data_IF_372785412976
#
_entry.id   IF_372785412976
#
_cell.length_a   1.000
_cell.length_b   1.000
_cell.length_c   1.000
_cell.angle_alpha   90.00
_cell.angle_beta   90.00
_cell.angle_gamma   90.00
#
_symmetry.space_group_name_H-M   'P 1'
#
loop_
_entity.id
_entity.type
_entity.pdbx_description
1 polymer ?
#
# COMPACT_ATOMS: atom_id res chain seq x y z
N UNK A 1 -1.23 -21.95 26.88
CA UNK A 1 -0.70 -21.13 27.71
C UNK A 1 0.26 -19.86 26.53
N UNK A 2 -0.30 -18.38 25.68
CA UNK A 2 0.54 -18.00 24.94
C UNK A 2 0.93 -17.14 25.83
N UNK A 3 2.69 -17.30 25.92
CA UNK A 3 3.94 -16.49 26.27
C UNK A 3 4.49 -15.47 25.58
N UNK A 4 4.62 -14.61 25.50
CA UNK A 4 5.06 -13.60 24.58
C UNK A 4 5.97 -12.65 25.61
N UNK A 5 7.48 -11.58 24.93
CA UNK A 5 8.41 -11.16 25.87
C UNK A 5 7.46 -9.84 25.34
N UNK A 6 7.62 -8.79 26.09
CA UNK A 6 7.62 -7.01 25.93
C UNK A 6 8.84 -6.72 25.75
N UNK A 7 9.58 -6.31 24.79
CA UNK A 7 10.80 -5.38 25.09
C UNK A 7 10.47 -3.93 25.08
N UNK A 8 10.96 -3.45 25.84
CA UNK A 8 10.92 -1.89 26.28
C UNK A 8 11.79 -1.32 25.72
N UNK A 9 13.09 -1.66 25.98
CA UNK A 9 14.68 -1.01 25.04
C UNK A 9 15.40 -1.54 26.46
N UNK A 10 16.85 -1.28 25.54
CA UNK A 10 18.06 -1.67 26.28
C UNK A 10 19.24 -0.78 26.33
N UNK A 11 19.68 -0.57 27.31
CA UNK A 11 20.65 0.70 27.75
C UNK A 11 21.68 -0.04 27.79
N UNK A 12 22.98 0.30 27.21
CA UNK A 12 24.45 -0.69 27.82
C UNK A 12 24.89 0.31 28.62
N UNK A 13 25.33 0.22 29.45
CA UNK A 13 26.54 0.95 30.82
C UNK A 13 27.60 1.65 30.34
N UNK A 14 27.84 1.39 29.43
CA UNK A 14 29.32 1.99 28.28
C UNK A 14 29.23 2.28 27.25
N UNK A 15 28.48 2.32 26.56
CA UNK A 15 28.27 2.69 25.92
C UNK A 15 27.87 4.42 25.33
N UNK A 16 29.28 5.07 24.74
CA UNK A 16 28.88 5.85 24.21
C UNK A 16 28.39 6.28 23.09
N UNK A 17 28.41 5.51 22.23
CA UNK A 17 28.17 4.93 20.73
C UNK A 17 26.40 4.65 20.59
N UNK A 18 25.80 5.87 20.08
CA UNK A 18 24.80 5.76 19.47
C UNK A 18 24.15 4.53 19.26
N UNK A 19 22.71 5.13 18.26
CA UNK A 19 21.77 4.04 18.07
C UNK A 19 22.46 2.27 17.09
N UNK A 20 23.38 2.48 17.03
CA UNK A 20 23.80 0.73 16.21
C UNK A 20 23.67 -0.21 17.22
N UNK A 21 24.18 -0.07 18.65
CA UNK A 21 23.89 -1.13 19.44
C UNK A 21 22.83 -1.29 20.17
N UNK A 22 21.79 -0.58 19.85
CA UNK A 22 20.48 -0.57 20.45
C UNK A 22 20.28 -2.19 19.09
N UNK A 23 20.04 -1.94 18.04
CA UNK A 23 19.77 -3.36 16.95
C UNK A 23 20.36 -4.06 16.65
N UNK A 24 21.92 -3.98 17.04
CA UNK A 24 22.67 -5.20 17.09
C UNK A 24 22.07 -6.23 18.45
N UNK A 25 21.94 -5.53 19.04
CA UNK A 25 20.75 -6.02 20.96
C UNK A 25 19.64 -6.59 20.52
N UNK A 26 18.96 -6.32 19.75
CA UNK A 26 17.80 -6.48 19.50
C UNK A 26 17.77 -8.00 18.46
N UNK A 27 18.30 -8.00 18.04
CA UNK A 27 18.74 -9.04 16.89
C UNK A 27 19.36 -10.47 17.76
N UNK A 28 19.99 -9.95 18.30
CA UNK A 28 20.12 -10.97 19.09
C UNK A 28 19.34 -12.23 20.28
N UNK A 29 18.27 -10.93 20.61
CA UNK A 29 17.66 -11.26 21.30
C UNK A 29 16.47 -11.80 21.26
N UNK A 30 15.87 -11.69 19.48
CA UNK A 30 15.22 -12.08 18.33
C UNK A 30 15.59 -13.30 18.08
N UNK A 31 16.77 -13.72 17.88
CA UNK A 31 17.48 -14.60 17.14
C UNK A 31 17.70 -16.14 18.67
N UNK A 32 17.82 -15.52 19.75
CA UNK A 32 17.64 -16.33 20.97
C UNK A 32 16.31 -16.48 21.53
N UNK A 33 15.12 -16.04 21.08
CA UNK A 33 13.97 -16.25 21.24
C UNK A 33 13.28 -17.16 20.35
N UNK A 34 12.53 -18.22 21.17
CA UNK A 34 11.29 -18.97 20.21
C UNK A 34 10.09 -18.34 20.25
N UNK A 35 9.31 -17.51 20.90
CA UNK A 35 8.49 -16.49 21.57
C UNK A 35 7.94 -15.23 20.48
N UNK A 36 7.07 -14.96 20.64
CA UNK A 36 6.83 -13.42 19.88
C UNK A 36 6.96 -12.72 20.73
N UNK A 37 8.04 -11.72 20.30
CA UNK A 37 8.53 -10.33 21.01
C UNK A 37 7.28 -9.09 20.78
N UNK A 38 7.41 -8.84 21.40
CA UNK A 38 6.69 -6.84 21.16
C UNK A 38 7.88 -5.97 21.78
N UNK A 39 6.93 -4.52 20.82
CA UNK A 39 8.32 -3.53 20.86
C UNK A 39 7.41 -2.47 21.39
N UNK A 40 8.03 -1.29 22.16
CA UNK A 40 7.66 -0.29 22.04
C UNK A 40 7.75 0.45 21.55
N UNK A 41 8.96 0.45 20.37
CA UNK A 41 9.48 1.14 19.85
C UNK A 41 9.04 0.88 17.68
N UNK A 42 8.92 1.45 17.38
CA UNK A 42 8.59 1.37 15.75
C UNK A 42 9.75 0.71 15.52
N UNK A 43 11.13 0.83 15.45
CA UNK A 43 12.17 0.39 14.27
C UNK A 43 12.58 -0.84 14.51
N UNK A 44 12.29 -1.09 15.68
CA UNK A 44 12.72 -2.47 15.70
C UNK A 44 11.54 -3.66 15.23
N UNK A 45 10.16 -3.01 15.16
CA UNK A 45 9.08 -3.64 14.21
C UNK A 45 9.24 -3.56 12.88
N UNK A 46 9.85 -2.58 12.39
CA UNK A 46 10.01 -2.17 10.59
C UNK A 46 11.09 -3.46 9.70
N UNK A 47 11.57 -3.96 10.87
CA UNK A 47 13.24 -4.53 10.20
C UNK A 47 12.64 -5.99 9.23
N UNK A 48 11.31 -5.95 8.91
CA UNK A 48 11.38 -7.33 7.92
C UNK A 48 10.71 -8.66 8.79
N UNK A 49 11.34 -9.53 8.05
CA UNK A 49 11.62 -11.14 8.99
C UNK A 49 12.61 -10.86 9.85
N UNK A 50 13.76 -10.30 10.00
CA UNK A 50 14.15 -10.01 11.32
C UNK A 50 13.99 -9.26 12.96
N UNK A 51 12.49 -8.62 12.29
CA UNK A 51 12.13 -7.32 13.63
C UNK A 51 11.38 -8.14 14.49
N UNK A 52 10.41 -7.12 15.34
CA UNK A 52 9.59 -8.10 16.34
C UNK A 52 8.29 -8.20 15.61
N UNK A 53 7.62 -8.74 16.50
CA UNK A 53 6.04 -9.15 16.06
C UNK A 53 5.06 -7.64 16.29
N UNK A 54 5.34 -7.16 17.05
CA UNK A 54 4.44 -5.79 17.11
C UNK A 54 4.79 -4.68 18.28
N UNK A 55 3.67 -3.97 18.34
CA UNK A 55 3.71 -3.34 19.34
C UNK A 55 2.38 -2.10 19.67
N UNK A 56 2.43 -1.51 20.67
CA UNK A 56 1.64 -0.24 20.34
C UNK A 56 2.44 0.94 20.37
N UNK A 57 2.70 1.78 19.31
CA UNK A 57 2.97 2.85 18.92
C UNK A 57 2.66 3.85 18.80
N UNK A 58 2.99 5.02 19.08
CA UNK A 58 2.41 6.55 18.05
C UNK A 58 2.61 6.80 17.13
N UNK A 59 1.99 7.94 16.30
CA UNK A 59 1.59 7.91 15.04
C UNK A 59 3.30 8.59 14.69
N UNK A 60 4.26 8.04 13.99
CA UNK A 60 5.09 8.64 13.56
C UNK A 60 5.31 9.70 12.44
N UNK A 61 4.67 9.96 11.16
CA UNK A 61 4.23 10.56 10.91
C UNK A 61 3.87 12.35 11.65
N UNK A 62 2.68 11.97 12.94
CA UNK A 62 2.49 13.25 13.23
C UNK A 62 3.35 13.51 14.63
N UNK A 63 3.96 12.48 14.99
CA UNK A 63 5.01 13.12 15.69
C UNK A 63 6.37 14.10 15.09
N UNK A 64 6.76 13.66 13.39
CA UNK A 64 7.57 14.08 12.91
C UNK A 64 6.68 15.54 12.85
N UNK A 65 5.92 15.38 12.16
CA UNK A 65 5.54 16.67 11.82
C UNK A 65 5.24 17.95 13.06
N UNK A 66 4.77 17.56 14.01
CA UNK A 66 4.92 18.27 15.58
C UNK A 66 6.13 18.38 16.07
N UNK A 67 7.43 17.78 15.53
CA UNK A 67 8.90 18.45 15.86
C UNK A 67 9.39 19.58 14.92
N UNK A 68 8.78 19.01 13.76
CA UNK A 68 9.24 20.00 12.30
C UNK A 68 8.65 21.62 12.58
N UNK A 69 7.68 21.63 13.10
CA UNK A 69 6.85 22.60 13.54
C UNK A 69 7.26 23.27 14.70
N UNK A 70 8.04 22.46 15.51
CA UNK A 70 8.25 23.09 16.93
C UNK A 70 9.67 23.59 16.91
N UNK A 71 10.60 23.10 15.77
CA UNK A 71 11.95 23.40 15.28
C UNK A 71 11.39 24.95 14.63
N UNK A 72 10.45 25.07 13.52
CA UNK A 72 10.53 25.95 13.09
C UNK A 72 10.40 27.34 13.89
N UNK A 73 9.32 26.68 14.72
CA UNK A 73 8.57 28.03 16.04
C UNK A 73 9.87 28.53 16.80
N UNK A 74 11.01 27.46 17.13
CA UNK A 74 12.13 28.04 17.63
C UNK A 74 13.00 29.02 16.99
N UNK A 75 13.11 28.53 15.92
CA UNK A 75 13.90 29.33 14.76
C UNK A 75 13.15 30.72 14.35
N UNK A 76 12.13 30.92 14.67
CA UNK A 76 10.91 32.40 14.66
C UNK A 76 11.07 33.00 15.92
N UNK A 77 12.49 33.05 16.17
CA UNK A 77 12.44 33.24 17.84
C UNK A 77 11.10 33.55 18.97
N UNK A 78 10.30 32.04 18.43
CA UNK A 78 9.79 31.79 19.57
C UNK A 78 10.15 31.41 20.65
N UNK A 79 9.75 32.45 21.92
CA UNK A 79 10.52 31.63 23.89
C UNK A 79 9.93 30.51 24.04
N UNK A 80 11.04 29.61 24.18
CA UNK A 80 10.59 28.05 24.36
C UNK A 80 9.41 27.90 25.13
N UNK A 81 8.84 28.54 26.24
CA UNK A 81 7.99 28.57 27.04
C UNK A 81 6.51 28.75 26.66
N UNK A 82 6.33 29.25 25.24
CA UNK A 82 5.21 29.62 24.66
C UNK A 82 5.06 28.67 23.77
N UNK A 83 6.05 27.28 23.45
CA UNK A 83 5.86 26.60 22.46
C UNK A 83 5.06 25.29 23.31
N UNK A 84 3.74 25.03 22.84
CA UNK A 84 3.27 23.82 23.48
C UNK A 84 4.20 22.54 23.40
N UNK A 85 4.31 21.45 24.14
CA UNK A 85 4.81 20.34 24.15
C UNK A 85 4.03 19.38 23.61
N UNK A 86 4.00 18.57 22.46
CA UNK A 86 3.46 17.23 21.89
C UNK A 86 3.58 16.50 22.66
N UNK A 87 2.75 15.92 22.84
CA UNK A 87 2.49 14.40 23.43
C UNK A 87 1.86 13.41 23.09
N UNK A 88 2.01 12.84 21.88
CA UNK A 88 1.47 11.46 21.31
C UNK A 88 0.60 10.92 22.20
N UNK A 89 -0.38 10.94 21.90
CA UNK A 89 -1.86 10.96 22.24
C UNK A 89 -2.31 9.72 21.03
N UNK A 90 -2.34 9.39 19.73
CA UNK A 90 -2.93 8.52 18.98
C UNK A 90 -1.85 7.75 18.94
N UNK A 91 -1.69 6.58 19.92
CA UNK A 91 -1.14 5.64 19.27
C UNK A 91 -2.03 4.11 18.73
N UNK A 92 -1.12 3.32 17.92
CA UNK A 92 -2.41 2.69 17.17
C UNK A 92 -1.31 1.46 17.99
N UNK A 93 -2.03 -0.16 17.23
CA UNK A 93 -1.21 -1.86 17.63
C UNK A 93 -0.38 -1.46 16.28
N UNK A 94 0.33 -1.61 16.03
CA UNK A 94 1.37 -2.09 14.92
C UNK A 94 1.87 -3.40 15.05
N UNK A 95 1.56 -4.33 13.73
CA UNK A 95 2.20 -5.87 13.60
C UNK A 95 2.91 -5.41 12.56
N UNK A 96 4.37 -6.52 12.29
CA UNK A 96 4.88 -6.94 10.94
C UNK A 96 3.80 -8.53 10.59
N UNK A 97 3.41 -8.24 9.97
CA UNK A 97 2.65 -9.15 9.21
C UNK A 97 3.33 -10.21 8.67
N UNK A 98 4.90 -10.25 8.21
CA UNK A 98 5.59 -11.30 7.78
C UNK A 98 5.79 -12.19 9.02
N UNK A 99 6.20 -12.07 10.46
CA UNK A 99 6.66 -12.05 11.48
C UNK A 99 5.34 -13.00 11.75
N UNK A 100 3.99 -12.43 11.47
CA UNK A 100 2.78 -12.63 12.14
C UNK A 100 2.46 -14.07 11.43
N UNK A 101 2.78 -13.88 10.78
CA UNK A 101 2.42 -15.37 9.14
C UNK A 101 4.03 -16.65 9.62
N UNK A 102 4.83 -16.21 9.86
CA UNK A 102 6.24 -17.08 9.91
C UNK A 102 6.06 -17.44 11.46
N UNK A 103 5.58 -17.16 12.50
CA UNK A 103 4.73 -17.57 14.16
C UNK A 103 3.44 -17.96 13.67
N UNK A 104 2.93 -18.36 12.88
CA UNK A 104 1.45 -19.39 12.39
C UNK A 104 0.16 -18.58 13.22
N UNK A 105 0.20 -17.06 13.64
CA UNK A 105 -0.61 -16.10 14.26
C UNK A 105 -1.64 -15.74 13.37
N UNK A 106 -2.60 -15.82 14.32
CA UNK A 106 -4.10 -15.57 13.65
C UNK A 106 -4.48 -14.62 12.93
N UNK A 107 -4.84 -13.87 11.92
CA UNK A 107 -4.89 -12.42 12.20
C UNK A 107 -6.20 -11.74 12.46
N UNK A 108 -7.39 -12.52 13.13
CA UNK A 108 -8.25 -12.27 13.73
C UNK A 108 -8.15 -12.24 15.36
N UNK A 109 -6.84 -12.60 15.54
CA UNK A 109 -6.15 -12.03 16.81
C UNK A 109 -5.80 -10.68 17.28
N UNK A 110 -5.50 -9.90 16.27
CA UNK A 110 -5.14 -8.84 16.08
C UNK A 110 -6.43 -7.77 16.76
N UNK A 111 -5.70 -6.89 17.52
CA UNK A 111 -6.85 -5.64 17.80
C UNK A 111 -7.26 -4.97 16.68
N UNK A 112 -8.52 -4.14 16.63
CA UNK A 112 -9.55 -3.58 16.31
C UNK A 112 -8.43 -2.49 15.58
N UNK A 113 -8.26 -2.09 14.55
CA UNK A 113 -7.34 -0.93 14.14
C UNK A 113 -5.88 -1.09 14.16
N UNK A 114 -5.19 -2.25 13.83
CA UNK A 114 -4.02 -2.47 13.66
C UNK A 114 -3.51 -2.50 12.46
N UNK A 115 -2.44 -1.65 12.94
CA UNK A 115 -1.63 -1.42 11.41
C UNK A 115 -0.33 -2.55 11.14
N UNK A 116 -0.75 -2.97 9.86
CA UNK A 116 0.00 -3.91 9.40
C UNK A 116 1.03 -3.07 8.95
N UNK A 117 2.34 -3.84 8.88
CA UNK A 117 3.76 -3.40 8.31
C UNK A 117 4.25 -4.71 7.34
N UNK A 118 4.81 -4.67 6.71
CA UNK A 118 5.36 -5.81 5.35
C UNK A 118 4.20 -6.65 4.89
N UNK A 119 3.00 -5.96 5.08
CA UNK A 119 1.99 -6.71 4.11
C UNK A 119 2.21 -6.64 2.97
N UNK A 120 2.19 -8.25 2.66
CA UNK A 120 2.08 -7.84 1.14
C UNK A 120 0.55 -7.56 -0.22
N UNK A 121 0.80 -6.58 -1.13
CA UNK A 121 -0.24 -5.96 -1.68
C UNK A 121 -1.01 -7.09 -2.05
N UNK A 122 -2.23 -6.59 -2.32
CA UNK A 122 -3.60 -7.31 -2.50
C UNK A 122 -3.10 -7.53 -3.82
N UNK A 123 -3.91 -8.91 -4.58
CA UNK A 123 -3.79 -8.96 -6.10
C UNK A 123 -4.30 -8.03 -6.93
N UNK A 124 -5.45 -7.09 -6.14
CA UNK A 124 -6.40 -5.89 -7.04
C UNK A 124 -5.20 -5.08 -6.86
N UNK A 125 -4.53 -4.57 -5.84
CA UNK A 125 -3.31 -3.37 -5.50
C UNK A 125 -2.63 -3.60 -6.55
N UNK A 126 -2.33 -5.14 -6.84
CA UNK A 126 -1.22 -5.01 -7.27
C UNK A 126 -1.50 -5.28 -9.09
N UNK A 127 -2.19 -5.95 -9.49
CA UNK A 127 -2.78 -5.82 -10.72
C UNK A 127 -4.15 -4.46 -11.27
N UNK A 128 -4.43 -4.14 -10.53
CA UNK A 128 -5.28 -2.99 -10.69
C UNK A 128 -5.62 -2.27 -11.83
N UNK A 129 -4.28 -1.70 -12.16
CA UNK A 129 -4.00 -1.21 -13.46
C UNK A 129 -4.04 -1.67 -14.81
N UNK A 130 -3.28 -3.09 -14.91
CA UNK A 130 -3.41 -3.83 -15.66
C UNK A 130 -4.34 -4.41 -15.96
N UNK A 131 -5.08 -5.07 -14.96
CA UNK A 131 -6.61 -4.91 -15.40
C UNK A 131 -7.48 -3.63 -15.99
N UNK A 132 -7.58 -2.95 -15.47
CA UNK A 132 -8.25 -1.87 -16.46
C UNK A 132 -7.70 -1.31 -17.44
N UNK A 133 -6.23 -1.33 -17.79
CA UNK A 133 -6.06 -1.21 -19.40
C UNK A 133 -5.88 -2.55 -20.23
N UNK A 134 -6.80 -3.14 -20.11
CA UNK A 134 -6.95 -4.85 -20.77
C UNK A 134 -8.57 -4.17 -20.91
N UNK A 135 -9.25 -4.06 -20.02
CA UNK A 135 -10.54 -3.93 -20.12
C UNK A 135 -10.93 -3.12 -21.21
N UNK A 136 -10.18 -1.46 -21.13
CA UNK A 136 -10.09 -0.62 -21.84
C UNK A 136 -10.09 -1.25 -23.17
N UNK A 137 -8.77 -1.40 -23.49
CA UNK A 137 -8.09 -2.16 -24.57
C UNK A 137 -8.97 -3.53 -25.69
N UNK A 138 -10.22 -3.86 -24.68
CA UNK A 138 -10.94 -4.79 -25.42
C UNK A 138 -12.21 -4.05 -25.49
N UNK A 139 -12.42 -3.25 -25.02
CA UNK A 139 -13.66 -1.98 -25.40
C UNK A 139 -13.45 -1.45 -26.81
N UNK A 140 -12.02 -0.66 -26.49
CA UNK A 140 -11.32 0.19 -27.81
C UNK A 140 -11.72 -1.09 -29.21
N UNK A 141 -11.43 -2.16 -28.85
CA UNK A 141 -10.91 -3.16 -30.12
C UNK A 141 -12.49 -3.33 -30.27
N UNK A 142 -13.20 -3.62 -29.90
CA UNK A 142 -14.88 -3.86 -29.65
C UNK A 142 -15.52 -2.69 -30.46
N UNK A 143 -14.99 -1.21 -30.34
CA UNK A 143 -15.81 -0.60 -30.98
C UNK A 143 -15.39 -0.31 -32.43
N UNK A 144 -14.04 -0.26 -32.70
CA UNK A 144 -13.38 -0.34 -34.08
C UNK A 144 -13.93 -1.98 -34.93
N UNK A 145 -14.17 -2.92 -34.20
CA UNK A 145 -14.78 -3.71 -35.15
C UNK A 145 -16.31 -3.66 -35.45
N UNK A 146 -17.33 -3.12 -34.56
CA UNK A 146 -18.22 -2.34 -34.85
C UNK A 146 -18.44 -1.01 -35.93
N UNK A 147 -17.82 -0.34 -35.56
CA UNK A 147 -17.22 0.80 -36.32
C UNK A 147 -17.25 0.21 -37.58
N UNK A 148 -16.02 -1.06 -38.15
CA UNK A 148 -15.90 -1.31 -39.12
C UNK A 148 -16.84 -2.24 -40.04
N UNK A 149 -17.85 -3.18 -39.28
CA UNK A 149 -18.83 -3.63 -39.72
C UNK A 149 -20.23 -2.30 -40.31
N UNK A 150 -20.39 -1.58 -39.44
CA UNK A 150 -21.04 -0.27 -39.87
C UNK A 150 -20.89 -0.33 -41.08
N UNK A 151 -19.22 0.18 -41.33
CA UNK A 151 -19.36 0.76 -42.83
C UNK A 151 -18.61 -0.21 -43.76
N UNK A 152 -18.43 -1.44 -43.96
CA UNK A 152 -19.23 -2.27 -44.83
C UNK A 152 -20.27 -2.90 -44.78
N UNK A 153 -21.21 -2.38 -44.44
CA UNK A 153 -22.64 -2.69 -44.50
C UNK A 153 -22.98 -1.47 -44.91
N UNK A 154 -22.87 -0.52 -44.84
CA UNK A 154 -22.86 0.97 -45.60
C UNK A 154 -23.06 0.91 -47.22
N UNK A 155 -20.96 0.43 -47.37
CA UNK A 155 -20.89 0.61 -48.47
C UNK A 155 -21.65 -0.78 -49.56
N UNK A 156 -21.54 -2.36 -48.78
CA UNK A 156 -22.62 -2.93 -49.60
C UNK A 156 -24.07 -2.79 -49.87
N UNK A 157 -24.67 -1.67 -48.99
CA UNK A 157 -26.08 -1.17 -49.34
C UNK A 157 -25.85 -0.23 -50.51
N UNK A 158 -24.43 0.59 -50.49
CA UNK A 158 -25.02 1.80 -51.51
C UNK A 158 -24.22 0.70 -52.95
N UNK A 159 -23.52 -0.05 -53.32
CA UNK A 159 -23.49 -0.93 -54.45
C UNK A 159 -24.56 -1.45 -54.81
N UNK A 160 -25.50 -2.09 -53.61
CA UNK A 160 -26.61 -2.64 -54.12
C UNK A 160 -27.63 -1.69 -55.05
N UNK A 161 -27.57 -0.71 -54.41
CA UNK A 161 -28.56 0.49 -54.65
C UNK A 161 -28.12 1.03 -56.11
N UNK A 162 -26.26 0.71 -57.09
CA UNK A 162 -26.09 1.07 -57.76
C UNK A 162 -26.71 0.37 -59.18
N UNK A 163 -26.90 -1.25 -58.74
CA UNK A 163 -26.86 -2.18 -59.65
C UNK A 163 -28.23 -2.62 -59.61
N UNK A 164 -29.25 -2.14 -58.56
CA UNK A 164 -30.72 -1.84 -58.56
C UNK A 164 -30.96 -1.12 -59.58
N UNK A 165 -30.48 0.59 -59.49
CA UNK A 165 -30.31 1.43 -60.63
C UNK A 165 -30.19 1.55 -62.31
N UNK A 166 -28.48 0.62 -62.42
CA UNK A 166 -28.43 -0.17 -63.56
C UNK A 166 -29.82 -0.54 -64.47
N UNK A 167 -30.21 -1.47 -63.18
CA UNK A 167 -30.89 -2.76 -63.71
C UNK A 167 -32.66 -2.12 -64.40
N UNK A 168 -32.75 -1.05 -63.51
CA UNK A 168 -34.13 0.03 -63.77
C UNK A 168 -33.55 0.61 -65.24
N UNK A 169 -32.36 0.82 -65.08
CA UNK A 169 -32.39 1.79 -66.60
C UNK A 169 -32.41 0.63 -67.64
N UNK A 170 -31.56 -0.27 -67.38
CA UNK A 170 -31.72 -1.14 -68.77
C UNK A 170 -33.31 -1.29 -69.21
N UNK A 171 -33.85 -1.68 -67.93
CA UNK A 171 -35.88 -1.94 -68.63
C UNK A 171 -36.21 -0.77 -69.16
N UNK A 172 -35.99 0.03 -69.04
CA UNK A 172 -36.62 1.40 -69.84
C UNK A 172 -36.11 2.07 -70.91
N UNK A 173 -34.62 1.22 -71.25
CA UNK A 173 -34.20 1.90 -72.33
C UNK A 173 -34.62 0.48 -73.79
N UNK A 174 -34.93 -0.87 -73.22
CA UNK A 174 -35.07 -1.84 -73.83
C UNK A 174 -36.54 -2.03 -74.21
N UNK A 175 -37.58 -1.16 -73.53
CA UNK A 175 -38.63 -0.93 -74.15
C UNK A 175 -38.92 0.49 -74.95
#
# INVERSE_FOLDING_TARGET
KTTGVLFASWFYKYAFAGTSMLATNSHKLIAATSVPIFSLSMVNIASGKEGMLGGYTYNQDRYDAALIQTISDVLKDKQARHIPCYIPTDGAPVINYEILVRDGLSLSTCPANTRFLNKPPTFWEHYRYFILGTLFSILLITLLFLYRIRNLNALKKAQQNEIDAMATYKMLVNN
#
